data_IF_602327595935
#
_entry.id   IF_602327595935
#
_cell.length_a   1.000
_cell.length_b   1.000
_cell.length_c   1.000
_cell.angle_alpha   90.00
_cell.angle_beta   90.00
_cell.angle_gamma   90.00
#
_symmetry.space_group_name_H-M   'P 1'
#
loop_
_entity.id
_entity.type
_entity.pdbx_description
1 polymer ?
#
# COMPACT_ATOMS: atom_id res chain seq x y z
N UNK A 1 -9.79 4.90 -3.16
CA UNK A 1 -10.12 5.97 -3.85
C UNK A 1 -9.28 6.74 -3.25
N UNK A 2 -9.30 7.96 -2.62
CA UNK A 2 -8.63 8.69 -1.45
C UNK A 2 -6.89 8.35 -1.06
N UNK A 3 -7.30 7.11 -0.08
CA UNK A 3 -5.92 6.73 0.43
C UNK A 3 -5.19 6.36 -0.68
N UNK A 4 -5.45 5.45 -1.84
CA UNK A 4 -5.06 4.58 -3.11
C UNK A 4 -3.78 6.32 -4.04
N UNK A 5 -4.49 7.40 -3.74
CA UNK A 5 -4.21 8.69 -4.05
C UNK A 5 -2.95 8.92 -3.41
N UNK A 6 -2.97 9.24 -2.28
CA UNK A 6 -2.60 10.11 -1.11
C UNK A 6 -1.23 8.50 -0.99
N UNK A 7 -1.34 7.21 -1.04
CA UNK A 7 -0.31 6.67 -1.14
C UNK A 7 0.52 6.70 -2.11
N UNK A 8 0.13 6.66 -3.58
CA UNK A 8 0.93 7.11 -4.69
C UNK A 8 1.86 8.17 -4.60
N UNK A 9 0.98 9.03 -4.30
CA UNK A 9 1.99 10.66 -4.10
C UNK A 9 2.51 10.78 -2.51
N UNK A 10 2.74 9.68 -1.72
CA UNK A 10 3.77 9.51 -0.86
C UNK A 10 5.11 8.65 -1.17
N UNK A 11 4.60 7.44 -2.04
CA UNK A 11 5.88 7.11 -2.83
C UNK A 11 6.45 8.08 -3.57
N UNK A 12 5.81 8.83 -4.36
CA UNK A 12 6.50 9.86 -4.99
C UNK A 12 7.07 11.15 -4.45
N UNK A 13 6.79 11.02 -3.41
CA UNK A 13 7.89 11.95 -2.30
C UNK A 13 8.99 11.73 -1.83
N UNK A 14 8.63 9.99 -1.33
CA UNK A 14 10.05 9.46 -1.15
C UNK A 14 11.34 9.77 -2.00
N UNK A 15 12.08 10.91 -1.88
CA UNK A 15 13.46 11.27 -2.99
C UNK A 15 13.92 9.99 -3.26
N UNK A 16 14.18 9.12 -2.82
CA UNK A 16 15.35 7.77 -3.10
C UNK A 16 15.16 6.67 -3.46
N UNK A 17 13.78 6.48 -3.70
CA UNK A 17 13.11 4.94 -3.83
C UNK A 17 12.03 4.75 -5.15
N UNK A 18 12.40 4.63 -6.38
CA UNK A 18 12.21 3.88 -7.25
C UNK A 18 11.35 2.34 -7.09
N UNK A 19 11.88 1.79 -5.77
CA UNK A 19 11.49 0.96 -5.35
C UNK A 19 10.43 0.85 -4.33
N UNK A 20 9.98 1.61 -3.62
CA UNK A 20 9.02 1.72 -2.88
C UNK A 20 7.47 0.95 -3.68
N UNK A 21 7.14 0.03 -2.64
CA UNK A 21 5.64 -0.53 -3.11
C UNK A 21 4.63 0.39 -2.11
N UNK A 22 3.32 -0.10 -2.63
CA UNK A 22 1.89 0.29 -1.64
C UNK A 22 1.71 -1.50 -1.02
N UNK A 23 1.73 -1.48 0.01
CA UNK A 23 0.99 -2.81 0.68
C UNK A 23 -0.29 -2.57 0.75
N UNK A 24 -1.15 -3.33 0.56
CA UNK A 24 -2.90 -3.31 1.10
C UNK A 24 -3.36 -4.46 1.43
N UNK A 25 -4.41 -4.10 2.98
CA UNK A 25 -5.12 -5.85 3.30
C UNK A 25 -6.24 -5.64 2.54
N UNK A 26 -6.68 -5.13 1.77
CA UNK A 26 -7.35 -4.98 0.41
C UNK A 26 -7.09 -6.59 -0.31
N UNK A 27 -7.21 -7.29 0.00
CA UNK A 27 -6.86 -8.90 -0.73
C UNK A 27 -7.72 -9.45 -1.75
N UNK A 28 -8.61 -9.27 -1.59
CA UNK A 28 -9.89 -9.69 -2.45
C UNK A 28 -10.34 -8.86 -3.76
N UNK A 29 -9.44 -7.68 -3.86
CA UNK A 29 -9.56 -7.02 -5.35
C UNK A 29 -9.94 -7.58 -6.64
N UNK A 30 -11.47 -7.58 -6.87
CA UNK A 30 -12.23 -8.06 -8.33
C UNK A 30 -11.59 -6.94 -8.99
N UNK A 31 -11.70 -5.74 -8.98
CA UNK A 31 -11.54 -4.73 -10.12
C UNK A 31 -10.39 -3.78 -9.71
N UNK A 32 -8.88 -3.92 -9.93
CA UNK A 32 -7.63 -3.73 -9.49
C UNK A 32 -7.91 -2.37 -10.90
N UNK A 33 -8.24 -2.35 -12.14
CA UNK A 33 -8.28 -2.13 -12.92
C UNK A 33 -8.92 -0.57 -12.60
N UNK A 34 -10.12 -0.41 -11.80
CA UNK A 34 -10.22 0.70 -11.11
C UNK A 34 -9.92 1.79 -10.27
N UNK A 35 -8.85 1.08 -9.62
CA UNK A 35 -7.64 1.78 -8.50
C UNK A 35 -6.74 2.51 -9.72
N UNK A 36 -6.48 1.09 -10.64
CA UNK A 36 -5.03 1.65 -11.18
C UNK A 36 -5.30 3.14 -12.41
N UNK A 37 -6.63 2.86 -13.20
CA UNK A 37 -6.94 3.45 -14.35
C UNK A 37 -7.57 4.95 -13.59
N UNK A 38 -8.31 5.19 -12.35
CA UNK A 38 -9.29 5.96 -12.36
C UNK A 38 -8.19 6.61 -11.20
N UNK A 39 -8.15 6.20 -10.17
CA UNK A 39 -7.50 6.77 -8.73
C UNK A 39 -5.63 7.11 -9.12
N UNK A 40 -4.86 6.12 -9.92
CA UNK A 40 -3.64 6.33 -9.88
C UNK A 40 -3.37 6.99 -11.46
N UNK A 41 -4.53 7.03 -12.24
CA UNK A 41 -4.18 7.73 -13.13
C UNK A 41 -3.62 6.85 -14.50
N UNK A 42 -3.23 5.68 -13.97
CA UNK A 42 -2.37 5.00 -14.73
C UNK A 42 -3.20 4.55 -16.36
N UNK A 43 -2.07 4.47 -17.19
CA UNK A 43 -2.37 4.37 -18.85
C UNK A 43 -3.03 2.86 -18.95
N UNK A 44 -4.28 2.45 -19.54
CA UNK A 44 -4.26 1.21 -19.68
C UNK A 44 -3.48 0.27 -20.44
N UNK A 45 -2.81 0.87 -21.26
CA UNK A 45 -1.60 -0.15 -21.92
C UNK A 45 -0.40 -0.21 -20.39
N UNK A 46 -0.16 0.41 -19.51
CA UNK A 46 0.76 0.00 -18.49
C UNK A 46 -0.17 -0.79 -17.32
N UNK A 47 -1.10 -0.66 -16.95
CA UNK A 47 -2.28 -1.38 -16.29
C UNK A 47 -2.01 -2.97 -16.84
N UNK A 48 -2.29 -3.43 -18.63
CA UNK A 48 -2.27 -4.85 -18.76
C UNK A 48 -0.59 -5.12 -18.57
N UNK A 49 0.13 -4.69 -18.43
CA UNK A 49 1.66 -4.78 -18.13
C UNK A 49 1.98 -5.38 -16.57
N UNK A 50 1.09 -4.66 -16.01
CA UNK A 50 1.58 -4.42 -14.65
C UNK A 50 0.65 -5.34 -13.91
N UNK A 51 -0.29 -5.93 -14.09
CA UNK A 51 -1.24 -6.37 -13.18
C UNK A 51 -1.41 -7.77 -13.19
N UNK A 52 -1.08 -8.31 -12.18
CA UNK A 52 -0.86 -9.98 -11.87
C UNK A 52 -2.09 -10.18 -11.05
N UNK A 53 -2.89 -11.60 -11.61
CA UNK A 53 -4.09 -12.16 -10.99
C UNK A 53 -3.48 -13.54 -10.17
N UNK A 54 -4.25 -13.90 -9.51
CA UNK A 54 -3.73 -14.58 -8.64
C UNK A 54 -3.91 -16.13 -9.09
N UNK A 55 -5.03 -16.10 -9.36
CA UNK A 55 -5.30 -17.64 -10.56
C UNK A 55 -5.63 -16.54 -12.03
N UNK A 56 -5.17 -17.41 -13.24
CA UNK A 56 -6.02 -17.04 -14.73
C UNK A 56 -7.16 -17.87 -15.04
N UNK A 57 -7.06 -18.61 -14.38
CA UNK A 57 -8.33 -19.79 -14.46
C UNK A 57 -9.81 -19.73 -13.77
N UNK A 58 -9.84 -19.03 -12.82
CA UNK A 58 -10.55 -18.76 -11.59
C UNK A 58 -11.60 -18.01 -11.99
N UNK A 59 -13.11 -18.28 -11.38
CA UNK A 59 -14.01 -17.97 -12.30
C UNK A 59 -14.18 -16.09 -12.05
N UNK A 60 -13.50 -15.87 -11.03
CA UNK A 60 -13.50 -14.47 -10.82
C UNK A 60 -11.94 -14.35 -11.02
N UNK A 61 -11.11 -13.60 -11.66
CA UNK A 61 -10.07 -13.18 -11.31
C UNK A 61 -10.10 -12.07 -10.32
N UNK A 62 -9.20 -12.15 -9.53
CA UNK A 62 -8.87 -11.44 -7.92
C UNK A 62 -7.21 -11.00 -8.34
N UNK A 63 -6.96 -9.93 -8.48
CA UNK A 63 -5.44 -9.51 -8.38
C UNK A 63 -4.67 -9.58 -7.14
N UNK A 64 -3.57 -10.00 -7.33
CA UNK A 64 -2.45 -9.81 -6.02
C UNK A 64 -1.48 -8.68 -5.76
N UNK A 65 -0.65 -7.59 -7.06
CA UNK A 65 -0.73 -6.90 -7.00
C UNK A 65 -0.80 -6.32 -8.95
N UNK A 66 -0.85 -4.80 -8.49
CA UNK A 66 -1.03 -3.64 -9.99
C UNK A 66 -0.06 -2.79 -9.58
N UNK A 67 1.27 -2.43 -10.52
CA UNK A 67 2.44 -1.47 -10.68
C UNK A 67 3.08 -1.50 -9.38
N UNK A 68 3.08 -0.35 -8.79
CA UNK A 68 3.47 -0.62 -7.37
C UNK A 68 2.74 -1.18 -5.95
N UNK A 69 1.66 -1.61 -6.42
CA UNK A 69 0.26 -2.04 -4.71
C UNK A 69 0.74 -3.78 -5.01
N UNK A 70 0.45 -3.78 -4.19
CA UNK A 70 0.80 -5.23 -3.33
C UNK A 70 -0.49 -5.68 -2.73
N UNK A 71 -1.56 -5.81 -2.68
CA UNK A 71 -2.53 -6.62 -2.24
C UNK A 71 -2.80 -7.78 -1.29
N UNK A 72 -1.66 -7.95 -0.53
CA UNK A 72 -1.40 -8.65 0.96
C UNK A 72 -0.44 -7.64 1.28
N UNK A 73 -0.52 -8.58 2.54
CA UNK A 73 1.07 -7.58 3.78
C UNK A 73 2.08 -8.64 3.74
N UNK A 74 3.35 -7.82 3.25
CA UNK A 74 4.72 -8.94 3.69
C UNK A 74 4.62 -9.93 4.97
N UNK A 75 5.16 -10.73 4.85
CA UNK A 75 5.06 -11.84 6.29
C UNK A 75 5.86 -11.36 7.40
N UNK A 76 6.77 -10.67 6.79
CA UNK A 76 8.07 -9.90 8.12
C UNK A 76 7.50 -8.38 8.27
N UNK A 77 6.16 -8.21 7.92
CA UNK A 77 5.87 -6.58 8.29
C UNK A 77 6.13 -6.30 9.66
N UNK A 78 6.06 -6.69 10.89
CA UNK A 78 6.60 -6.39 12.07
C UNK A 78 8.04 -6.05 12.12
N UNK A 79 8.75 -6.78 11.36
CA UNK A 79 9.93 -6.74 11.56
C UNK A 79 10.19 -5.71 10.92
N UNK A 80 9.93 -5.30 9.69
CA UNK A 80 10.16 -4.23 8.85
C UNK A 80 9.77 -2.75 9.61
N UNK A 81 9.11 -2.80 9.96
CA UNK A 81 8.58 -1.76 10.64
C UNK A 81 9.24 -1.24 11.71
N UNK A 82 9.74 -2.76 12.48
CA UNK A 82 10.51 -2.11 14.08
C UNK A 82 11.94 -1.62 13.85
N UNK A 83 11.76 -2.31 12.24
CA UNK A 83 13.65 -1.44 11.48
C UNK A 83 13.45 0.04 11.87
N UNK A 84 11.95 0.37 11.18
CA UNK A 84 12.34 1.77 10.51
C UNK A 84 12.95 2.46 9.63
N UNK A 85 13.42 1.21 8.28
CA UNK A 85 14.17 1.56 7.62
C UNK A 85 13.11 1.20 6.27
N UNK A 86 12.08 0.69 6.65
CA UNK A 86 11.08 0.39 5.25
C UNK A 86 10.84 1.80 4.37
N UNK A 87 11.05 1.40 3.07
CA UNK A 87 10.53 2.95 2.67
C UNK A 87 9.03 2.87 1.80
N UNK A 88 8.52 1.43 2.35
CA UNK A 88 7.30 1.19 1.55
C UNK A 88 6.37 2.05 2.45
N UNK A 89 4.92 2.11 1.06
CA UNK A 89 3.51 2.59 2.00
C UNK A 89 2.68 1.43 2.44
N UNK A 90 2.31 1.40 3.71
CA UNK A 90 1.23 0.50 4.29
C UNK A 90 -0.55 1.52 4.13
N UNK A 91 -0.80 0.68 3.37
CA UNK A 91 -2.71 0.96 3.90
C UNK A 91 -3.57 -0.25 4.96
N UNK A 92 -3.23 -0.03 5.70
CA UNK A 92 -3.71 -0.59 6.88
C UNK A 92 -5.50 -0.09 7.28
N UNK A 93 -6.21 -1.50 7.54
CA UNK A 93 -7.43 -0.76 8.13
C UNK A 93 -7.07 -0.24 10.38
N UNK A 94 -8.65 -0.09 10.83
CA UNK A 94 -7.64 0.71 11.68
C UNK A 94 -7.53 -0.03 12.98
N UNK A 95 -7.34 -1.78 12.55
CA UNK A 95 -7.83 -3.10 13.82
C UNK A 95 -5.83 -3.50 13.08
N UNK A 96 -5.62 -3.40 12.04
CA UNK A 96 -4.16 -3.77 11.41
C UNK A 96 -3.19 -2.03 12.37
N UNK A 97 -3.81 -0.94 12.09
CA UNK A 97 -2.80 -0.60 12.29
C UNK A 97 -2.56 -0.41 13.54
N UNK A 98 -3.32 -0.57 14.88
CA UNK A 98 -3.46 -0.58 16.46
C UNK A 98 -2.63 -1.70 16.68
N UNK A 99 -2.79 -2.65 15.95
CA UNK A 99 -2.00 -4.22 15.95
C UNK A 99 -0.39 -3.79 15.57
N UNK A 100 -0.16 -3.64 14.80
CA UNK A 100 1.17 -3.54 14.10
C UNK A 100 1.80 -2.09 14.14
N UNK A 101 1.28 -0.86 14.98
CA UNK A 101 2.07 0.35 14.75
C UNK A 101 1.87 1.03 16.83
N UNK A 102 0.66 1.07 17.32
CA UNK A 102 0.57 1.38 18.17
C UNK A 102 0.52 0.14 19.86
N UNK A 103 0.37 -0.93 19.91
CA UNK A 103 0.69 -2.09 20.24
C UNK A 103 2.16 -2.41 20.73
N UNK A 104 2.95 -1.90 19.25
CA UNK A 104 4.37 -1.95 19.30
C UNK A 104 5.02 -1.09 19.80
N UNK A 105 4.19 0.04 20.12
CA UNK A 105 4.77 1.24 20.65
C UNK A 105 5.79 2.43 19.54
N UNK A 106 5.48 1.90 18.36
CA UNK A 106 6.35 2.84 17.15
C UNK A 106 5.53 3.68 16.58
N UNK A 107 4.36 3.95 16.56
CA UNK A 107 3.25 4.84 15.78
C UNK A 107 3.85 5.93 15.53
N UNK A 108 4.52 6.43 17.16
CA UNK A 108 5.47 7.73 16.99
C UNK A 108 6.03 8.06 15.71
N UNK A 109 7.00 6.96 14.86
CA UNK A 109 7.85 6.69 13.75
C UNK A 109 7.51 6.95 12.33
N UNK A 110 5.71 6.95 12.20
CA UNK A 110 5.23 7.06 11.07
C UNK A 110 4.57 8.34 10.73
N UNK A 111 4.08 8.79 9.69
CA UNK A 111 2.79 9.55 9.54
C UNK A 111 1.49 9.15 9.08
N UNK A 112 0.75 9.08 9.38
CA UNK A 112 -0.71 8.36 9.64
C UNK A 112 -1.81 9.61 9.03
N UNK A 113 -1.91 9.13 7.41
CA UNK A 113 -2.85 9.87 7.19
C UNK A 113 -4.57 9.05 7.09
N UNK A 114 -5.35 9.39 7.74
CA UNK A 114 -6.64 8.54 7.71
C UNK A 114 -7.67 9.21 6.99
N UNK A 115 -8.24 7.96 6.01
CA UNK A 115 -8.81 8.18 4.92
C UNK A 115 -9.93 7.32 5.41
N UNK A 116 -11.24 8.42 5.57
CA UNK A 116 -12.59 8.35 6.18
C UNK A 116 -12.86 7.42 6.97
N UNK A 117 -12.13 7.51 8.01
CA UNK A 117 -11.84 6.88 9.58
C UNK A 117 -11.81 5.33 9.70
N UNK A 118 -11.50 4.72 7.75
CA UNK A 118 -11.81 3.55 7.45
C UNK A 118 -10.22 2.77 7.37
N UNK A 119 -9.23 3.18 6.63
CA UNK A 119 -8.09 2.84 5.97
C UNK A 119 -7.08 4.13 6.71
N UNK A 120 -5.61 3.53 7.07
CA UNK A 120 -4.60 4.54 7.58
C UNK A 120 -3.72 3.82 6.70
N UNK A 121 -3.49 5.35 6.18
CA UNK A 121 -2.20 5.58 4.96
C UNK A 121 -0.79 5.75 5.69
N UNK A 122 0.21 4.62 5.89
CA UNK A 122 0.93 4.57 6.62
C UNK A 122 2.63 4.98 6.12
N UNK A 123 3.17 5.98 6.24
CA UNK A 123 4.35 6.44 5.62
C UNK A 123 5.41 6.69 6.47
N UNK A 124 6.74 6.15 6.62
CA UNK A 124 7.56 6.58 7.42
C UNK A 124 7.78 7.82 7.86
N UNK A 125 8.36 8.51 9.07
CA UNK A 125 8.72 9.73 9.18
C UNK A 125 9.98 9.85 8.75
N UNK A 126 10.42 10.82 7.82
CA UNK A 126 11.72 10.57 7.16
C UNK A 126 12.33 10.95 8.32
N UNK A 127 14.11 9.97 7.96
CA UNK A 127 14.81 10.63 9.17
C UNK A 127 15.31 11.91 8.46
N UNK A 128 15.81 12.68 9.04
CA UNK A 128 16.02 13.88 9.40
C UNK A 128 16.65 14.82 8.37
N UNK A 129 16.15 15.64 8.19
CA UNK A 129 16.19 16.66 6.49
C UNK A 129 17.14 17.03 6.49
#
# INVERSE_FOLDING_TARGET
GEACVYAEEAVKKEADNSSALIYSTNTNLISPFMIAVFYTRMPPATYVKTVHYKDLHSEFLVADAVGRFRFALPEDLKERLKSGADPNVYLLNRQEEQEFLEEQGIAGRYEIHWCRDRYAVVVRKGGEF
#
